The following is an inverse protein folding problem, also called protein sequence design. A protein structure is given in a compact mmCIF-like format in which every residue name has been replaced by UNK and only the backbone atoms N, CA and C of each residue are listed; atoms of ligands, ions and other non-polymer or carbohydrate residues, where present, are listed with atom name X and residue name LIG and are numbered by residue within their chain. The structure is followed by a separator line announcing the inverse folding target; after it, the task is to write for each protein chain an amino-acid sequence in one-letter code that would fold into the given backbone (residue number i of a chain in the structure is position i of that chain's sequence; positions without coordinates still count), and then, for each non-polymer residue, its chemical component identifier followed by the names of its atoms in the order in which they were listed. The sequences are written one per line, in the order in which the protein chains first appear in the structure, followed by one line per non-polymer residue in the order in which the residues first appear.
data_IF_926928332199
#
_entry.id   IF_926928332199
#
_cell.length_a   1.000
_cell.length_b   1.000
_cell.length_c   1.000
_cell.angle_alpha   90.00
_cell.angle_beta   90.00
_cell.angle_gamma   90.00
#
_symmetry.space_group_name_H-M   'P 1'
#
loop_
_entity.id
_entity.type
_entity.pdbx_description
1 polymer ?
#
# COMPACT_ATOMS: atom_id res chain seq x y z
N UNK A 1 -18.23 -4.40 -4.51
CA UNK A 1 -16.43 -5.27 -4.62
C UNK A 1 -15.24 -4.62 -5.29
N UNK A 2 -14.69 -4.38 -5.07
CA UNK A 2 -13.31 -3.94 -5.59
C UNK A 2 -12.93 -4.61 -6.66
N UNK A 3 -12.53 -3.79 -8.16
CA UNK A 3 -12.44 -4.76 -9.04
C UNK A 3 -11.18 -3.91 -9.51
N UNK A 4 -9.79 -5.33 -9.87
CA UNK A 4 -9.02 -4.86 -10.49
C UNK A 4 -7.79 -4.67 -9.83
N UNK A 5 -7.46 -6.20 -9.30
CA UNK A 5 -6.80 -6.98 -7.76
C UNK A 5 -5.67 -7.62 -8.77
N UNK A 6 -4.86 -7.07 -9.01
CA UNK A 6 -3.53 -8.39 -10.03
C UNK A 6 -3.33 -9.64 -9.53
N UNK A 7 -3.04 -10.67 -10.19
CA UNK A 7 -2.39 -11.55 -9.40
C UNK A 7 -3.78 -12.27 -9.13
N UNK A 8 -4.71 -12.84 -10.01
CA UNK A 8 -5.88 -13.62 -10.02
C UNK A 8 -5.62 -14.34 -10.88
N UNK A 9 -4.41 -15.23 -11.40
CA UNK A 9 -4.20 -16.76 -11.76
C UNK A 9 -4.85 -17.49 -11.66
N UNK A 10 -5.72 -17.83 -10.88
CA UNK A 10 -6.63 -18.75 -10.49
C UNK A 10 -8.02 -18.68 -11.17
N UNK A 11 -8.27 -17.27 -11.78
CA UNK A 11 -9.27 -17.36 -12.84
C UNK A 11 -9.39 -17.88 -14.32
N UNK A 12 -7.77 -18.12 -14.30
CA UNK A 12 -7.69 -18.75 -15.94
C UNK A 12 -8.05 -19.76 -16.20
N UNK A 13 -7.86 -20.95 -15.68
CA UNK A 13 -7.74 -22.21 -15.26
C UNK A 13 -6.59 -22.67 -16.25
N UNK A 14 -5.36 -21.93 -16.44
CA UNK A 14 -4.01 -22.55 -17.27
C UNK A 14 -2.85 -22.08 -17.17
N UNK A 15 -2.17 -22.36 -16.79
CA UNK A 15 -0.78 -22.05 -16.53
C UNK A 15 -0.39 -20.20 -17.17
N UNK A 16 0.07 -19.49 -16.30
CA UNK A 16 0.55 -18.10 -16.45
C UNK A 16 2.15 -18.11 -16.80
N UNK A 17 2.25 -18.14 -17.93
CA UNK A 17 4.03 -17.82 -18.32
C UNK A 17 4.24 -16.40 -18.31
N UNK A 18 3.71 -15.56 -18.18
CA UNK A 18 4.31 -14.60 -18.06
C UNK A 18 2.89 -13.68 -17.30
N UNK A 19 3.39 -12.97 -16.03
CA UNK A 19 2.72 -12.58 -15.04
C UNK A 19 2.74 -10.37 -14.99
N UNK A 20 2.61 -9.68 -15.38
CA UNK A 20 2.24 -8.10 -15.37
C UNK A 20 1.51 -7.37 -14.46
N UNK A 21 0.95 -8.37 -13.50
CA UNK A 21 -0.62 -7.58 -13.12
C UNK A 21 -0.11 -7.27 -11.75
N UNK A 22 1.21 -8.40 -11.06
CA UNK A 22 1.69 -7.95 -9.96
C UNK A 22 2.97 -7.54 -9.44
N UNK A 23 3.45 -6.75 -8.26
CA UNK A 23 4.88 -6.57 -8.45
C UNK A 23 5.65 -8.03 -7.41
N UNK A 24 4.86 -9.19 -7.16
CA UNK A 24 5.76 -10.23 -6.82
C UNK A 24 7.31 -10.26 -7.13
N UNK A 25 8.16 -10.18 -6.97
CA UNK A 25 9.12 -11.07 -7.21
C UNK A 25 9.42 -12.47 -7.10
N UNK A 26 8.82 -13.53 -7.97
CA UNK A 26 9.01 -15.09 -8.00
C UNK A 26 10.18 -15.71 -7.87
N UNK A 27 11.06 -14.77 -8.29
CA UNK A 27 12.43 -15.63 -8.01
C UNK A 27 13.59 -14.95 -6.81
N UNK A 28 12.57 -14.41 -5.65
CA UNK A 28 13.59 -14.81 -4.40
C UNK A 28 13.83 -15.56 -3.82
N UNK A 29 15.44 -16.01 -3.42
CA UNK A 29 15.26 -16.87 -2.43
C UNK A 29 14.96 -16.30 -0.86
N UNK A 30 13.51 -17.24 -0.43
CA UNK A 30 12.96 -16.83 0.54
C UNK A 30 13.37 -18.35 1.60
N UNK A 31 14.43 -18.87 1.34
CA UNK A 31 15.03 -19.98 2.11
C UNK A 31 15.13 -19.74 4.07
N UNK A 32 16.32 -18.27 3.77
CA UNK A 32 16.17 -18.01 5.37
C UNK A 32 15.20 -17.28 6.19
N UNK A 33 14.05 -16.87 5.36
CA UNK A 33 12.82 -16.40 5.88
C UNK A 33 11.91 -17.55 6.42
N UNK A 34 12.32 -18.67 5.93
CA UNK A 34 11.41 -19.90 5.57
C UNK A 34 11.96 -20.78 6.56
N UNK A 35 13.19 -20.14 7.51
CA UNK A 35 13.74 -21.37 8.13
C UNK A 35 13.63 -20.29 9.66
N UNK A 36 13.66 -19.06 9.53
CA UNK A 36 13.27 -18.05 10.22
C UNK A 36 11.79 -18.17 11.14
N UNK A 37 11.04 -18.75 10.24
CA UNK A 37 9.45 -18.40 10.59
C UNK A 37 8.73 -19.95 11.56
N UNK A 38 10.12 -21.09 10.77
CA UNK A 38 9.78 -22.36 11.28
C UNK A 38 10.12 -22.36 12.60
N UNK A 39 11.43 -21.43 13.15
CA UNK A 39 11.60 -21.68 14.51
C UNK A 39 10.83 -20.55 15.27
N UNK A 40 10.08 -19.83 14.81
CA UNK A 40 9.34 -18.94 15.57
C UNK A 40 8.01 -19.34 15.50
N UNK A 41 7.31 -21.06 15.41
CA UNK A 41 6.38 -21.50 15.08
C UNK A 41 5.51 -21.67 16.59
N UNK A 42 6.71 -21.85 17.50
CA UNK A 42 5.66 -22.04 19.11
C UNK A 42 5.31 -20.88 19.48
N UNK A 43 5.50 -19.74 18.45
CA UNK A 43 4.77 -18.38 18.93
C UNK A 43 3.37 -17.95 18.73
N UNK A 44 3.35 -18.85 18.35
CA UNK A 44 1.46 -19.06 17.36
C UNK A 44 0.68 -19.57 18.96
N UNK A 45 1.20 -19.98 19.59
CA UNK A 45 0.12 -20.47 20.90
C UNK A 45 -0.19 -19.26 22.00
N UNK A 46 0.33 -17.95 21.79
CA UNK A 46 0.35 -16.80 22.39
C UNK A 46 -0.43 -15.83 21.52
N UNK A 47 -0.69 -14.80 22.51
CA UNK A 47 -1.55 -13.51 21.90
C UNK A 47 -0.44 -12.85 21.55
N UNK A 48 -0.01 -11.88 20.31
CA UNK A 48 0.82 -11.25 20.13
C UNK A 48 0.58 -9.96 21.09
N UNK A 49 1.61 -8.69 21.22
CA UNK A 49 1.28 -7.70 21.52
C UNK A 49 0.23 -6.69 21.08
N UNK A 50 -0.41 -5.97 21.88
CA UNK A 50 -1.76 -5.72 21.88
C UNK A 50 -1.35 -4.09 20.52
N UNK A 51 -0.45 -3.86 20.57
CA UNK A 51 0.11 -2.85 19.35
C UNK A 51 1.98 -3.43 18.97
N UNK A 52 1.84 -3.03 17.81
CA UNK A 52 2.96 -3.71 17.16
C UNK A 52 4.74 -2.93 18.11
N UNK A 53 4.30 -2.41 19.44
CA UNK A 53 5.33 -1.86 20.20
C UNK A 53 6.80 -2.24 19.82
N UNK A 54 7.45 -3.19 20.23
CA UNK A 54 8.74 -3.98 19.85
C UNK A 54 9.19 -3.60 17.89
N UNK A 55 8.21 -3.96 17.18
CA UNK A 55 8.47 -4.01 15.89
C UNK A 55 8.46 -2.28 15.10
N UNK A 56 7.67 -1.52 15.66
CA UNK A 56 7.87 0.14 15.87
C UNK A 56 8.99 0.68 16.04
N UNK A 57 9.60 0.38 17.76
CA UNK A 57 10.77 0.63 17.80
C UNK A 57 11.92 -0.10 17.40
N UNK A 58 12.16 -0.67 17.05
CA UNK A 58 13.02 -1.65 15.61
C UNK A 58 12.90 -0.95 14.36
N UNK A 59 12.24 -0.46 14.23
CA UNK A 59 12.31 0.33 12.65
C UNK A 59 12.54 1.58 12.84
N UNK A 60 11.85 2.12 14.01
CA UNK A 60 12.39 3.77 14.37
C UNK A 60 14.03 3.73 14.86
N UNK A 61 14.50 2.87 15.75
CA UNK A 61 15.87 3.19 15.64
C UNK A 61 16.86 2.87 14.22
N UNK A 62 16.22 1.73 13.11
CA UNK A 62 16.79 1.52 12.11
C UNK A 62 16.55 2.72 10.93
N UNK A 63 15.94 3.32 11.23
CA UNK A 63 15.41 4.89 10.27
C UNK A 63 15.57 5.90 10.84
N UNK A 64 16.15 5.72 12.10
CA UNK A 64 16.45 7.27 13.32
C UNK A 64 15.72 7.95 13.30
N UNK A 65 14.67 7.94 13.61
CA UNK A 65 13.36 7.88 13.34
C UNK A 65 12.63 8.22 15.54
N UNK A 66 11.66 8.73 15.69
CA UNK A 66 10.69 8.08 16.93
C UNK A 66 9.89 7.35 16.81
N UNK A 67 9.42 6.52 17.50
CA UNK A 67 8.48 5.33 17.57
C UNK A 67 7.49 5.83 17.33
N UNK A 68 7.01 6.92 17.69
CA UNK A 68 6.49 7.84 17.67
C UNK A 68 5.55 8.43 15.80
N UNK A 69 6.61 8.13 14.77
CA UNK A 69 7.25 8.28 13.78
C UNK A 69 6.68 7.18 12.87
N UNK A 70 6.53 5.88 13.72
CA UNK A 70 6.48 4.50 12.62
C UNK A 70 4.79 4.15 12.96
N UNK A 71 4.28 3.44 12.28
CA UNK A 71 2.82 2.74 12.20
C UNK A 71 2.90 1.85 11.55
N UNK A 72 3.06 0.83 12.18
CA UNK A 72 3.13 -0.29 11.56
C UNK A 72 1.52 -1.03 11.43
N UNK A 73 1.07 -1.10 9.88
CA UNK A 73 -0.23 -2.13 9.46
C UNK A 73 -0.04 -3.28 8.44
N UNK A 74 -1.15 -3.55 8.49
CA UNK A 74 -0.87 -5.02 7.32
C UNK A 74 -0.89 -4.69 5.74
N UNK A 75 0.34 -4.28 5.57
CA UNK A 75 0.48 -4.20 4.45
C UNK A 75 -0.14 -2.76 3.92
N UNK A 76 -0.03 -2.59 2.87
CA UNK A 76 0.04 -0.74 2.29
C UNK A 76 -1.18 -0.86 1.78
N UNK A 77 -2.50 -1.46 1.92
CA UNK A 77 -3.51 -1.42 1.58
C UNK A 77 -4.22 -0.62 2.90
N UNK A 78 -3.92 -1.30 4.00
CA UNK A 78 -4.50 -1.00 5.56
C UNK A 78 -3.65 0.67 5.84
N UNK A 79 -2.46 0.79 5.37
CA UNK A 79 -2.09 2.43 5.65
C UNK A 79 -2.63 3.18 4.80
N UNK A 80 -2.91 2.65 3.45
CA UNK A 80 -3.76 3.63 2.46
C UNK A 80 -5.22 4.46 3.00
N UNK A 81 -5.81 3.07 3.93
CA UNK A 81 -7.10 3.44 4.29
C UNK A 81 -7.21 4.21 5.72
N UNK A 82 -6.07 4.05 6.44
CA UNK A 82 -6.04 5.04 7.72
C UNK A 82 -5.52 6.26 7.29
N UNK A 83 -4.39 6.23 6.41
CA UNK A 83 -4.76 7.78 5.99
C UNK A 83 -5.52 8.45 5.40
N UNK A 84 -6.17 7.96 4.50
CA UNK A 84 -7.51 8.37 4.09
C UNK A 84 -8.52 8.80 4.87
N UNK A 85 -8.86 7.82 6.08
CA UNK A 85 -9.62 7.75 7.02
C UNK A 85 -9.32 9.59 7.62
N UNK A 86 -7.97 9.48 8.05
CA UNK A 86 -7.41 10.61 8.68
C UNK A 86 -7.72 11.92 7.87
N UNK A 87 -7.63 11.95 6.75
CA UNK A 87 -7.99 13.15 5.90
C UNK A 87 -9.11 13.14 5.43
N UNK A 88 -9.95 12.24 6.30
CA UNK A 88 -11.89 12.31 5.61
C UNK A 88 -12.38 13.66 5.18
N UNK A 89 -13.08 13.42 3.97
CA UNK A 89 -13.99 14.71 3.40
C UNK A 89 -12.93 15.84 2.61
N UNK A 90 -11.76 15.49 2.40
CA UNK A 90 -10.82 16.60 1.79
C UNK A 90 -11.13 16.38 0.29
N UNK A 91 -10.54 17.73 -0.75
CA UNK A 91 -10.04 17.54 -1.92
C UNK A 91 -9.06 16.30 -2.16
N UNK A 92 -9.59 15.52 -2.88
CA UNK A 92 -7.93 14.95 -2.99
C UNK A 92 -7.61 14.36 -4.67
N UNK A 93 -5.90 14.88 -5.12
CA UNK A 93 -5.78 14.36 -6.02
C UNK A 93 -5.36 13.35 -6.51
N UNK A 94 -5.43 12.06 -7.20
CA UNK A 94 -4.99 10.87 -7.56
C UNK A 94 -4.41 10.96 -8.94
N UNK A 95 -2.60 10.60 -8.96
CA UNK A 95 -1.78 10.12 -9.93
C UNK A 95 -2.47 8.93 -10.74
N UNK A 96 -2.77 9.04 -11.87
CA UNK A 96 -3.02 7.99 -12.64
C UNK A 96 -2.23 7.62 -13.90
N UNK A 97 -2.15 6.02 -14.15
CA UNK A 97 -2.73 4.71 -13.96
C UNK A 97 -2.30 4.37 -12.29
N UNK A 98 -2.82 4.08 -11.15
CA UNK A 98 -2.24 3.72 -10.24
C UNK A 98 -3.35 2.46 -9.51
N UNK A 99 -2.61 2.62 -8.59
CA UNK A 99 -3.49 0.97 -7.00
C UNK A 99 -4.55 1.33 -6.77
N UNK A 100 -6.37 0.68 -7.52
CA UNK A 100 -6.92 1.02 -7.49
C UNK A 100 -7.70 1.70 -5.74
N UNK A 101 -6.85 0.92 -5.28
CA UNK A 101 -7.42 1.21 -3.28
C UNK A 101 -6.97 2.48 -3.16
N UNK A 102 -6.54 3.50 -3.66
CA UNK A 102 -6.27 4.36 -3.57
C UNK A 102 -7.56 5.67 -3.39
N UNK A 103 -8.21 5.13 -4.46
CA UNK A 103 -9.67 5.90 -4.96
C UNK A 103 -10.75 5.47 -4.00
N UNK A 104 -10.73 3.96 -3.95
CA UNK A 104 -11.37 3.32 -2.70
C UNK A 104 -11.72 4.06 -1.64
N UNK A 105 -10.64 3.76 -0.92
CA UNK A 105 -10.77 4.29 0.13
C UNK A 105 -10.70 5.97 0.63
N UNK A 106 -10.70 6.77 -0.84
CA UNK A 106 -10.60 8.04 -0.82
C UNK A 106 -12.12 8.09 -0.76
N UNK A 107 -13.10 7.48 -1.64
CA UNK A 107 -14.16 7.50 -1.26
C UNK A 107 -15.18 6.82 -0.52
N UNK A 108 -14.31 6.04 -0.28
CA UNK A 108 -15.35 5.36 1.23
C UNK A 108 -15.26 6.64 2.43
N UNK A 109 -13.91 7.54 2.63
CA UNK A 109 -13.98 8.05 3.59
C UNK A 109 -14.04 9.32 3.05
N UNK A 110 -15.01 9.64 2.07
CA UNK A 110 -15.94 11.46 1.50
C UNK A 110 -15.14 12.02 0.83
N UNK A 111 -13.85 11.79 0.30
CA UNK A 111 -12.60 12.94 -0.41
C UNK A 111 -13.86 12.93 -1.82
N UNK A 112 -13.60 14.47 -2.33
CA UNK A 112 -13.68 14.70 -3.65
C UNK A 112 -12.12 14.22 -4.33
N UNK A 113 -12.63 13.21 -5.07
CA UNK A 113 -11.53 12.62 -5.79
C UNK A 113 -11.33 13.25 -7.36
N UNK A 114 -10.08 14.05 -7.53
CA UNK A 114 -9.54 14.59 -8.58
C UNK A 114 -8.35 13.76 -9.71
N UNK A 115 -8.80 12.59 -10.39
CA UNK A 115 -8.13 11.96 -11.16
C UNK A 115 -6.83 12.75 -12.08
N UNK A 116 -6.11 12.48 -11.83
CA UNK A 116 -4.78 13.44 -13.17
C UNK A 116 -4.07 12.12 -13.59
N UNK A 117 -4.25 12.52 -14.89
CA UNK A 117 -3.65 11.40 -15.75
C UNK A 117 -2.06 12.13 -15.91
N UNK A 118 -0.70 11.20 -16.21
CA UNK A 118 0.54 11.51 -16.61
C UNK A 118 0.50 11.14 -18.23
N UNK A 119 -0.01 12.27 -19.16
CA UNK A 119 0.36 12.13 -20.13
C UNK A 119 1.95 12.28 -20.28
N UNK A 120 2.27 11.21 -21.86
CA UNK A 120 3.67 11.32 -22.54
C UNK A 120 4.23 12.56 -22.29
N UNK A 121 3.30 13.37 -22.59
CA UNK A 121 4.11 14.80 -23.09
C UNK A 121 5.06 15.57 -21.77
N UNK A 122 6.36 15.24 -22.08
CA UNK A 122 7.31 16.78 -21.47
C UNK A 122 7.12 17.70 -20.96
N UNK A 123 6.02 18.11 -21.83
CA UNK A 123 5.48 19.86 -21.32
C UNK A 123 4.55 20.19 -20.53
N UNK A 124 3.66 19.33 -20.38
CA UNK A 124 2.54 20.30 -19.29
C UNK A 124 3.11 19.98 -18.10
N UNK A 125 2.89 21.26 -17.24
CA UNK A 125 2.85 21.44 -16.22
C UNK A 125 1.39 21.54 -15.23
N UNK A 126 1.18 20.39 -14.68
CA UNK A 126 0.73 19.41 -14.03
C UNK A 126 -0.27 21.24 -12.70
N UNK A 127 -1.15 21.79 -13.09
CA UNK A 127 -2.09 22.50 -12.44
C UNK A 127 -2.60 21.92 -11.47
N UNK A 128 -2.17 21.96 -10.02
CA UNK A 128 -2.75 20.99 -9.04
C UNK A 128 -3.91 21.98 -8.41
N UNK A 129 -5.48 22.09 -8.53
CA UNK A 129 -6.58 22.58 -8.39
C UNK A 129 -5.91 23.34 -6.87
N UNK A 130 -6.04 24.69 -6.66
CA UNK A 130 -5.92 25.07 -5.22
C UNK A 130 -6.20 24.65 -4.08
N UNK A 131 -7.83 23.87 -3.87
CA UNK A 131 -8.75 23.12 -2.78
C UNK A 131 -8.15 22.31 -2.71
N UNK A 132 -7.11 21.15 -3.51
CA UNK A 132 -6.30 19.89 -3.06
C UNK A 132 -6.03 20.49 -1.34
N UNK A 133 -6.27 18.89 -0.92
CA UNK A 133 -5.52 19.24 0.62
C UNK A 133 -4.47 17.83 0.46
N UNK A 134 -5.28 16.83 -0.36
CA UNK A 134 -4.28 15.35 -0.50
C UNK A 134 -3.55 15.17 -1.78
N UNK A 135 -2.92 14.68 -1.81
CA UNK A 135 -2.09 14.45 -3.10
C UNK A 135 -1.84 12.61 -3.14
N UNK A 136 -2.17 11.63 -3.89
CA UNK A 136 -1.85 10.50 -3.85
C UNK A 136 -0.56 10.01 -4.99
N UNK A 137 0.66 10.16 -4.82
CA UNK A 137 1.73 9.58 -5.76
C UNK A 137 2.39 8.16 -5.75
N UNK A 138 1.72 7.20 -6.75
CA UNK A 138 2.59 5.78 -6.87
C UNK A 138 3.72 5.82 -7.60
N UNK A 139 4.20 5.79 -6.67
CA UNK A 139 6.12 5.36 -7.01
C UNK A 139 6.33 4.03 -6.90
N UNK A 140 6.14 3.10 -8.07
CA UNK A 140 6.33 1.66 -7.93
C UNK A 140 8.34 1.53 -7.99
#
# INVERSE_FOLDING_TARGET
MIKGHGDDAYQYGRPITANFSSNVFGRVDLSGLKKHLCACMDEIGSYPEPEPYTLEAGLAKKHRLQSEEVCVTNGATEAIYLIAQTFRGTNTAIFQPTFSEYADACRIHGHRVTALFMLPSEKEHYRLPSDIRMLWLCNP
#
